data_IF_826103295596
#
_entry.id   IF_826103295596
#
_cell.length_a   1.000
_cell.length_b   1.000
_cell.length_c   1.000
_cell.angle_alpha   90.00
_cell.angle_beta   90.00
_cell.angle_gamma   90.00
#
_symmetry.space_group_name_H-M   'P 1'
#
loop_
_entity.id
_entity.type
_entity.pdbx_description
1 polymer ?
#
# COMPACT_ATOMS: atom_id res chain seq x y z
N UNK A 1 -40.96 -22.20 51.23
CA UNK A 1 -40.94 -22.01 49.56
C UNK A 1 -39.50 -21.90 49.20
N UNK A 2 -39.00 -22.41 48.53
CA UNK A 2 -37.30 -21.70 48.24
C UNK A 2 -38.06 -21.66 46.61
N UNK A 3 -37.96 -20.41 46.41
CA UNK A 3 -37.41 -19.76 44.67
C UNK A 3 -36.52 -19.95 44.27
N UNK A 4 -36.38 -21.20 43.73
CA UNK A 4 -35.26 -21.52 42.74
C UNK A 4 -34.92 -20.50 41.22
N UNK A 5 -34.48 -19.73 41.32
CA UNK A 5 -34.29 -18.16 39.78
C UNK A 5 -33.06 -19.14 39.29
N UNK A 6 -33.31 -19.81 38.08
CA UNK A 6 -32.84 -20.34 37.16
C UNK A 6 -31.61 -19.02 37.06
N UNK A 7 -30.35 -18.99 36.65
CA UNK A 7 -29.83 -18.27 36.34
C UNK A 7 -29.19 -18.77 34.88
N UNK A 8 -30.13 -18.19 33.78
CA UNK A 8 -29.80 -18.11 32.65
C UNK A 8 -28.01 -17.84 32.01
N UNK A 9 -27.46 -18.59 32.02
CA UNK A 9 -25.81 -18.44 31.94
C UNK A 9 -25.95 -18.05 30.00
N UNK A 10 -26.35 -16.29 30.06
CA UNK A 10 -25.81 -15.90 28.92
C UNK A 10 -24.18 -16.55 28.63
N UNK A 11 -24.25 -17.64 27.14
CA UNK A 11 -23.44 -17.42 26.30
C UNK A 11 -22.80 -16.90 25.55
N UNK A 12 -21.93 -15.70 25.48
CA UNK A 12 -21.65 -14.66 24.89
C UNK A 12 -20.79 -15.36 24.05
N UNK A 13 -21.30 -15.69 22.82
CA UNK A 13 -20.31 -15.87 21.73
C UNK A 13 -19.48 -15.31 20.76
N UNK A 14 -18.72 -14.88 21.69
CA UNK A 14 -17.74 -14.35 20.79
C UNK A 14 -17.55 -14.48 19.59
N UNK A 15 -17.89 -14.35 18.60
CA UNK A 15 -17.77 -14.55 17.15
C UNK A 15 -16.43 -14.13 17.17
N UNK A 16 -15.27 -14.75 17.49
CA UNK A 16 -13.64 -14.44 16.69
C UNK A 16 -14.12 -14.31 14.99
N UNK A 17 -13.69 -13.20 14.75
CA UNK A 17 -13.46 -12.79 12.88
C UNK A 17 -11.96 -13.70 12.83
N UNK A 18 -12.39 -15.21 12.53
CA UNK A 18 -10.98 -15.48 12.54
C UNK A 18 -10.54 -15.73 11.04
N UNK A 19 -10.32 -14.03 10.53
CA UNK A 19 -10.04 -14.58 9.26
C UNK A 19 -9.23 -15.89 8.65
N UNK A 20 -9.74 -16.61 7.59
CA UNK A 20 -8.82 -17.53 6.97
C UNK A 20 -7.49 -17.36 6.52
N UNK A 21 -6.66 -18.30 7.17
CA UNK A 21 -5.08 -17.64 7.09
C UNK A 21 -4.65 -17.80 5.54
N UNK A 22 -4.17 -16.43 5.02
CA UNK A 22 -4.02 -16.17 3.72
C UNK A 22 -2.96 -17.48 3.12
N UNK A 23 -3.62 -18.16 1.76
CA UNK A 23 -2.32 -18.71 1.19
C UNK A 23 -1.12 -17.73 0.46
N UNK A 24 -0.05 -18.28 0.36
CA UNK A 24 1.34 -18.19 0.17
C UNK A 24 1.09 -16.78 -1.03
N UNK A 25 0.14 -17.38 -2.45
CA UNK A 25 0.05 -16.52 -3.45
C UNK A 25 -0.79 -15.34 -2.83
N UNK A 26 -1.97 -15.34 -2.26
CA UNK A 26 -2.66 -14.09 -1.29
C UNK A 26 -1.80 -13.74 -0.92
N UNK A 27 -0.67 -13.39 0.19
CA UNK A 27 0.32 -13.05 0.82
C UNK A 27 1.21 -12.19 -0.29
N UNK A 28 1.79 -13.15 -0.72
CA UNK A 28 2.82 -12.36 -1.81
C UNK A 28 2.24 -11.23 -2.91
N UNK A 29 0.92 -11.46 -3.35
CA UNK A 29 0.25 -10.38 -4.19
C UNK A 29 0.07 -9.41 -3.67
N UNK A 30 -0.28 -9.54 -2.09
CA UNK A 30 -1.04 -8.35 -1.34
C UNK A 30 0.64 -7.20 -0.55
N UNK A 31 1.29 -8.04 -0.51
CA UNK A 31 3.42 -7.34 -0.58
C UNK A 31 3.29 -6.61 -1.65
N UNK A 32 3.28 -7.49 -3.13
CA UNK A 32 3.62 -6.82 -4.43
C UNK A 32 2.76 -5.57 -4.60
N UNK A 33 1.26 -5.81 -4.35
CA UNK A 33 0.53 -4.55 -4.45
C UNK A 33 0.76 -3.70 -3.00
N UNK A 34 1.15 -3.78 -2.30
CA UNK A 34 1.97 -3.22 -1.52
C UNK A 34 2.95 -1.89 -1.69
N UNK A 35 3.66 -2.51 -1.78
CA UNK A 35 5.44 -2.35 -2.39
C UNK A 35 5.39 -1.13 -3.63
N UNK A 36 4.30 -1.42 -4.49
CA UNK A 36 4.22 -1.16 -5.91
C UNK A 36 3.77 0.30 -5.63
N UNK A 37 2.41 0.31 -5.21
CA UNK A 37 1.53 1.07 -4.88
C UNK A 37 2.35 2.34 -4.10
N UNK A 38 3.15 1.83 -3.13
CA UNK A 38 4.05 2.75 -2.48
C UNK A 38 5.43 3.39 -3.08
N UNK A 39 5.76 3.13 -4.36
CA UNK A 39 6.85 3.54 -5.29
C UNK A 39 7.79 3.00 -4.73
N UNK A 40 8.15 1.82 -3.68
CA UNK A 40 9.42 1.00 -3.78
C UNK A 40 9.70 0.25 -4.82
N UNK A 41 11.15 0.10 -5.01
CA UNK A 41 11.57 -0.75 -6.37
C UNK A 41 11.18 -1.82 -5.84
N UNK A 42 11.17 -3.05 -6.88
CA UNK A 42 10.82 -4.41 -6.80
C UNK A 42 11.32 -5.39 -6.02
N UNK A 43 12.99 -4.56 -6.36
CA UNK A 43 13.43 -5.84 -5.65
C UNK A 43 14.32 -4.68 -4.27
N UNK A 44 13.32 -4.31 -3.06
CA UNK A 44 13.71 -3.64 -1.88
C UNK A 44 13.88 -4.87 -1.25
N UNK A 45 15.14 -3.82 0.20
CA UNK A 45 15.24 -4.42 1.30
C UNK A 45 14.41 -5.24 2.33
N UNK A 46 13.40 -4.17 2.53
CA UNK A 46 12.32 -4.98 2.86
C UNK A 46 11.96 -6.46 2.42
N UNK A 47 11.44 -6.55 1.21
CA UNK A 47 11.45 -7.93 0.62
C UNK A 47 12.30 -8.96 1.17
N UNK A 48 13.74 -8.92 1.36
CA UNK A 48 14.55 -9.70 1.64
C UNK A 48 13.97 -11.16 3.49
N UNK A 49 13.75 -9.71 3.84
CA UNK A 49 13.95 -10.23 4.93
C UNK A 49 11.98 -10.79 5.46
N UNK A 50 11.10 -10.40 4.56
CA UNK A 50 9.92 -11.13 3.92
C UNK A 50 9.91 -12.77 3.69
N UNK A 51 11.22 -12.95 2.81
CA UNK A 51 11.12 -14.03 2.05
C UNK A 51 11.75 -15.19 3.32
N UNK A 52 12.21 -14.54 4.28
CA UNK A 52 12.97 -15.64 5.11
C UNK A 52 11.61 -16.30 5.82
N UNK A 53 10.78 -15.61 6.02
CA UNK A 53 9.85 -15.85 7.05
C UNK A 53 8.35 -16.69 6.03
N UNK A 54 8.23 -16.73 5.04
CA UNK A 54 7.23 -16.80 3.98
C UNK A 54 7.69 -17.29 2.65
N UNK A 55 6.82 -19.35 2.41
CA UNK A 55 6.97 -19.43 0.94
C UNK A 55 7.52 -18.33 -0.20
N UNK A 56 8.74 -18.26 -1.08
CA UNK A 56 8.12 -16.84 -2.10
C UNK A 56 7.50 -17.45 -3.27
N UNK A 57 6.26 -16.92 -3.46
CA UNK A 57 5.61 -16.88 -4.58
C UNK A 57 6.17 -15.46 -5.67
N UNK A 58 7.08 -15.94 -6.58
CA UNK A 58 7.34 -14.78 -7.44
C UNK A 58 6.12 -14.58 -8.25
N UNK A 59 5.74 -14.88 -9.16
CA UNK A 59 4.52 -14.73 -9.79
C UNK A 59 3.65 -14.15 -9.58
N UNK A 60 3.31 -14.46 -8.24
CA UNK A 60 2.14 -13.66 -7.44
C UNK A 60 2.34 -12.21 -6.38
N UNK A 61 3.93 -11.96 -6.54
CA UNK A 61 4.50 -10.85 -6.15
C UNK A 61 4.65 -9.69 -7.00
N UNK A 62 4.97 -10.33 -8.50
CA UNK A 62 5.19 -9.55 -9.58
C UNK A 62 3.90 -9.16 -10.41
N UNK A 63 2.72 -9.66 -10.14
CA UNK A 63 1.49 -9.53 -10.37
C UNK A 63 0.97 -8.59 -9.82
N UNK A 64 0.57 -8.75 -8.31
CA UNK A 64 0.41 -7.76 -6.98
C UNK A 64 1.40 -6.36 -6.97
N UNK A 65 2.69 -6.87 -7.69
CA UNK A 65 3.46 -5.00 -7.48
C UNK A 65 3.12 -4.01 -9.05
N UNK A 66 2.79 -5.21 -10.30
CA UNK A 66 2.11 -4.47 -11.18
C UNK A 66 1.30 -3.72 -11.00
N UNK A 67 -0.04 -4.11 -10.39
CA UNK A 67 -1.40 -3.83 -9.90
C UNK A 67 -0.66 -2.68 -9.32
N UNK A 68 -0.02 -2.84 -8.16
CA UNK A 68 0.09 -1.52 -7.57
C UNK A 68 1.47 -0.30 -7.97
N UNK A 69 1.58 -0.61 -9.08
CA UNK A 69 2.58 0.40 -9.82
C UNK A 69 1.90 1.41 -10.26
N UNK A 70 0.85 0.38 -11.57
CA UNK A 70 -0.16 1.55 -11.85
C UNK A 70 -1.14 2.33 -11.48
N UNK A 71 -1.40 1.76 -9.72
CA UNK A 71 -1.86 3.16 -9.13
C UNK A 71 -0.70 4.36 -8.32
N UNK A 72 0.58 3.75 -8.49
CA UNK A 72 1.39 4.68 -7.88
C UNK A 72 1.15 5.80 -8.89
N UNK A 73 1.81 5.15 -10.66
CA UNK A 73 2.35 5.71 -11.44
C UNK A 73 0.48 6.63 -12.39
N UNK A 74 -0.28 6.32 -11.92
CA UNK A 74 -1.61 7.43 -12.38
C UNK A 74 -1.43 8.50 -12.28
N UNK A 75 -1.44 9.22 -13.43
CA UNK A 75 -1.10 10.20 -14.16
C UNK A 75 -1.59 11.40 -13.47
N UNK A 76 -3.38 11.15 -12.94
CA UNK A 76 -4.15 11.87 -12.61
C UNK A 76 -4.15 12.29 -10.99
N UNK A 77 -3.46 11.55 -10.65
CA UNK A 77 -2.71 11.30 -9.08
C UNK A 77 -0.96 12.29 -8.99
N UNK A 78 -1.08 11.99 -9.88
CA UNK A 78 0.91 12.44 -9.92
C UNK A 78 0.77 14.20 -9.26
N UNK A 79 0.40 15.05 -9.62
CA UNK A 79 0.13 16.65 -9.04
C UNK A 79 -0.05 16.04 -7.41
N UNK A 80 -1.36 15.22 -7.03
CA UNK A 80 -1.54 15.33 -5.68
C UNK A 80 -0.53 14.44 -4.37
N UNK A 81 0.68 14.08 -5.59
CA UNK A 81 1.79 13.14 -4.40
C UNK A 81 2.81 13.90 -4.60
N UNK A 82 2.81 14.95 -5.66
CA UNK A 82 3.51 16.18 -5.21
C UNK A 82 3.30 16.95 -4.49
N UNK A 83 2.33 17.64 -4.55
CA UNK A 83 1.87 18.63 -3.58
C UNK A 83 2.08 18.16 -2.07
N UNK A 84 1.81 16.79 -2.11
CA UNK A 84 2.31 16.32 -0.68
C UNK A 84 3.66 15.90 0.09
N UNK A 85 4.65 16.32 -0.91
CA UNK A 85 6.23 16.28 -0.69
C UNK A 85 6.10 15.26 -0.91
N UNK A 86 5.92 14.29 -1.70
CA UNK A 86 6.52 13.15 -2.11
C UNK A 86 6.89 13.05 -3.35
N UNK A 87 8.46 12.98 -3.37
CA UNK A 87 9.52 12.60 -4.60
C UNK A 87 9.32 11.83 -5.55
N UNK A 88 9.38 12.33 -6.85
CA UNK A 88 9.04 11.46 -8.16
C UNK A 88 10.78 11.33 -8.37
N UNK A 89 10.98 9.82 -8.26
CA UNK A 89 12.53 9.15 -8.95
C UNK A 89 12.48 7.92 -9.29
N UNK A 90 12.07 7.95 -10.43
CA UNK A 90 12.00 7.49 -11.64
C UNK A 90 11.53 5.93 -11.93
N UNK A 91 10.61 6.17 -10.89
CA UNK A 91 9.56 4.85 -10.36
C UNK A 91 8.12 4.36 -11.52
N UNK A 92 8.17 5.18 -12.58
CA UNK A 92 7.16 4.98 -13.75
C UNK A 92 8.16 5.41 -15.20
N UNK A 93 9.37 5.07 -14.97
CA UNK A 93 10.20 5.36 -16.10
C UNK A 93 9.44 4.65 -17.45
N UNK A 94 9.10 3.58 -17.56
CA UNK A 94 8.85 2.41 -18.17
C UNK A 94 7.55 2.60 -18.80
N UNK A 95 6.69 3.28 -18.08
CA UNK A 95 5.12 4.02 -18.16
C UNK A 95 4.69 4.52 -19.85
N UNK A 96 3.57 4.58 -20.25
CA UNK A 96 3.55 5.21 -21.73
C UNK A 96 3.12 6.31 -21.54
N UNK A 97 2.92 7.34 -20.31
CA UNK A 97 2.46 8.19 -19.65
C UNK A 97 3.12 8.46 -18.66
N UNK A 98 4.36 8.40 -19.01
CA UNK A 98 5.72 8.86 -18.02
C UNK A 98 5.72 10.39 -18.24
N UNK A 99 5.69 11.20 -19.36
CA UNK A 99 6.05 12.80 -19.46
C UNK A 99 4.99 13.10 -18.80
N UNK A 100 3.66 12.83 -18.36
CA UNK A 100 2.86 13.60 -17.89
C UNK A 100 2.92 13.00 -16.78
N UNK A 101 2.95 12.22 -16.17
CA UNK A 101 3.32 11.48 -14.62
C UNK A 101 4.39 12.44 -14.05
N UNK A 102 5.63 13.16 -14.90
CA UNK A 102 6.39 13.36 -14.25
C UNK A 102 6.24 15.18 -14.69
N UNK A 103 5.44 15.78 -15.22
CA UNK A 103 4.99 16.76 -15.46
C UNK A 103 4.15 17.72 -14.63
N UNK A 104 3.43 16.68 -14.18
CA UNK A 104 2.13 17.00 -13.31
C UNK A 104 2.67 16.87 -11.67
N UNK A 105 3.66 15.71 -11.48
CA UNK A 105 4.11 15.60 -10.23
C UNK A 105 4.80 16.88 -10.26
N UNK A 106 6.31 17.21 -10.90
CA UNK A 106 6.71 18.25 -11.01
C UNK A 106 5.95 19.63 -10.17
N UNK A 107 5.25 20.15 -10.96
CA UNK A 107 3.66 20.58 -11.01
C UNK A 107 3.09 20.89 -9.20
N UNK A 108 3.07 19.73 -8.47
CA UNK A 108 2.65 19.55 -7.59
C UNK A 108 3.86 19.61 -6.66
N UNK A 109 4.87 19.47 -6.47
CA UNK A 109 6.23 19.44 -5.77
C UNK A 109 6.49 20.45 -6.12
N UNK A 110 6.34 21.71 -6.97
CA UNK A 110 6.58 23.06 -7.23
C UNK A 110 5.93 23.80 -6.37
N UNK A 111 4.54 23.43 -5.93
CA UNK A 111 3.46 24.00 -4.93
C UNK A 111 3.77 23.63 -3.81
N UNK A 112 4.06 22.50 -3.56
CA UNK A 112 4.72 22.18 -1.77
C UNK A 112 6.03 23.04 -1.67
N UNK A 113 6.74 23.11 -2.32
CA UNK A 113 8.04 23.71 -2.13
C UNK A 113 7.44 25.34 -2.02
N UNK A 114 6.64 26.12 -2.64
CA UNK A 114 6.08 26.88 -2.73
C UNK A 114 5.28 27.23 -1.36
N UNK A 115 4.37 26.34 -0.71
CA UNK A 115 3.83 26.63 0.09
C UNK A 115 4.76 26.92 1.46
N UNK A 116 5.46 25.62 1.36
CA UNK A 116 6.58 25.28 2.45
C UNK A 116 7.33 26.88 2.80
N UNK A 117 7.64 27.76 1.08
CA UNK A 117 9.00 28.67 1.75
C UNK A 117 8.22 30.15 2.36
N UNK A 118 6.46 30.58 2.06
CA UNK A 118 6.00 31.04 2.18
C UNK A 118 5.68 30.72 3.99
N UNK A 119 5.55 29.99 4.75
CA UNK A 119 5.28 29.27 5.95
C UNK A 119 6.76 30.41 7.12
N UNK A 120 7.77 30.36 6.27
CA UNK A 120 9.01 31.27 7.22
C UNK A 120 9.31 32.82 7.03
N UNK A 121 7.78 33.39 6.48
CA UNK A 121 8.05 34.57 6.24
C UNK A 121 6.88 35.39 7.62
#
# INVERSE_FOLDING_TARGET
MKRIIPITLMVCSLAACTSSPKTASEFWYGQGERFGSRGYVIDNDSLADIKEKVEFDEPAYLAGYEKGKLEFCDPYKAFEKGIKGTRYTEQCADMPQEVMIKAEWQRGWDAFIGADFYKFR
#
